data_IF_553392020355
#
_entry.id   IF_553392020355
#
_cell.length_a   1.000
_cell.length_b   1.000
_cell.length_c   1.000
_cell.angle_alpha   90.00
_cell.angle_beta   90.00
_cell.angle_gamma   90.00
#
_symmetry.space_group_name_H-M   'P 1'
#
loop_
_entity.id
_entity.type
_entity.pdbx_description
1 polymer ?
#
# COMPACT_ATOMS: atom_id res chain seq x y z
N UNK A 1 18.23 -15.81 12.36
CA UNK A 1 16.58 -16.29 12.01
C UNK A 1 17.03 -17.83 10.81
N UNK A 2 17.77 -17.81 9.88
CA UNK A 2 18.01 -18.97 9.17
C UNK A 2 17.96 -20.27 10.08
N UNK A 3 19.28 -20.48 10.40
CA UNK A 3 19.64 -21.50 11.34
C UNK A 3 17.85 -21.89 12.49
N UNK A 4 17.59 -20.92 13.35
CA UNK A 4 16.29 -21.04 13.72
C UNK A 4 15.05 -21.46 13.02
N UNK A 5 14.77 -21.45 11.40
CA UNK A 5 13.64 -21.73 11.02
C UNK A 5 13.97 -23.11 10.55
N UNK A 6 15.50 -23.50 10.09
CA UNK A 6 16.08 -25.09 9.62
C UNK A 6 15.78 -25.72 10.99
N UNK A 7 16.14 -25.49 11.95
CA UNK A 7 15.86 -26.22 12.93
C UNK A 7 14.61 -26.37 13.61
N UNK A 8 14.05 -25.42 13.49
CA UNK A 8 12.28 -25.12 13.77
C UNK A 8 11.99 -25.35 14.87
N UNK A 9 13.13 -24.21 15.16
CA UNK A 9 12.89 -23.71 16.81
C UNK A 9 11.53 -23.07 17.19
N UNK A 10 10.77 -23.72 18.32
CA UNK A 10 9.35 -23.38 18.13
C UNK A 10 9.92 -21.98 19.63
N UNK A 11 10.74 -21.81 20.40
CA UNK A 11 11.21 -20.71 21.16
C UNK A 11 11.34 -19.40 20.59
N UNK A 12 11.06 -19.27 19.22
CA UNK A 12 11.07 -17.98 18.48
C UNK A 12 10.14 -17.85 17.43
N UNK A 13 8.90 -18.28 17.90
CA UNK A 13 7.43 -18.07 17.47
C UNK A 13 6.69 -16.64 17.79
N UNK A 14 6.16 -16.07 16.79
CA UNK A 14 5.99 -14.61 17.12
C UNK A 14 7.31 -13.25 16.67
N UNK A 15 8.59 -14.06 16.78
CA UNK A 15 9.83 -12.97 16.81
C UNK A 15 9.93 -12.82 15.14
N UNK A 16 9.42 -13.65 14.23
CA UNK A 16 9.65 -13.16 12.92
C UNK A 16 9.07 -14.31 12.09
N UNK A 17 8.36 -13.96 11.25
CA UNK A 17 7.50 -14.55 9.90
C UNK A 17 8.87 -15.00 8.95
N UNK A 18 8.34 -16.52 7.78
CA UNK A 18 9.13 -16.93 7.22
C UNK A 18 9.10 -17.06 5.95
N UNK A 19 9.44 -15.87 5.01
CA UNK A 19 8.50 -15.96 3.74
C UNK A 19 9.75 -16.95 2.67
N UNK A 20 8.75 -17.61 1.53
CA UNK A 20 9.36 -18.56 0.54
C UNK A 20 9.42 -17.76 -0.54
N UNK A 21 10.83 -17.15 -1.27
CA UNK A 21 10.45 -16.07 -2.69
C UNK A 21 9.64 -16.71 -3.57
N UNK A 22 9.88 -18.41 -3.94
CA UNK A 22 9.64 -19.30 -5.29
C UNK A 22 7.95 -19.22 -5.03
N UNK A 23 7.72 -20.10 -3.66
CA UNK A 23 6.10 -20.29 -3.40
C UNK A 23 5.13 -19.39 -3.27
N UNK A 24 6.06 -18.21 -3.34
CA UNK A 24 4.77 -17.00 -2.30
C UNK A 24 3.77 -17.22 -1.16
N UNK A 25 4.79 -18.02 -0.17
CA UNK A 25 4.17 -18.41 1.08
C UNK A 25 5.00 -17.66 1.81
N UNK A 26 4.61 -17.16 3.21
CA UNK A 26 4.85 -17.04 4.95
C UNK A 26 4.47 -17.74 5.88
N UNK A 27 5.10 -18.89 6.55
CA UNK A 27 5.17 -19.53 7.19
C UNK A 27 5.85 -19.20 8.72
N UNK A 28 5.37 -19.65 10.04
CA UNK A 28 6.11 -19.24 11.43
C UNK A 28 7.45 -20.13 11.43
N UNK A 29 8.28 -19.86 11.97
CA UNK A 29 9.63 -20.82 11.74
C UNK A 29 9.65 -21.62 12.20
N UNK A 30 8.98 -22.19 13.44
CA UNK A 30 8.52 -23.62 14.04
C UNK A 30 7.60 -24.31 12.47
N UNK A 31 7.09 -23.88 11.31
CA UNK A 31 6.44 -24.73 10.30
C UNK A 31 7.51 -25.92 9.99
N UNK A 32 6.23 -27.08 9.66
CA UNK A 32 7.02 -28.56 9.29
C UNK A 32 7.07 -28.52 8.04
N UNK A 33 6.85 -27.63 7.20
CA UNK A 33 6.97 -27.74 5.54
C UNK A 33 8.37 -28.08 5.33
N UNK A 34 8.16 -28.49 4.05
CA UNK A 34 9.92 -29.01 3.28
C UNK A 34 10.44 -27.44 3.47
N UNK A 35 11.92 -27.46 3.73
CA UNK A 35 12.66 -25.89 4.02
C UNK A 35 13.21 -25.77 2.84
N UNK A 36 12.75 -24.83 1.61
CA UNK A 36 13.56 -24.00 0.79
C UNK A 36 14.89 -23.55 0.88
N UNK A 37 15.47 -23.55 0.16
CA UNK A 37 17.72 -23.42 -0.67
C UNK A 37 17.47 -21.78 0.45
N UNK A 38 18.37 -21.60 1.44
CA UNK A 38 18.36 -20.32 1.85
C UNK A 38 17.83 -19.03 1.52
N UNK A 39 19.00 -19.22 -0.40
CA UNK A 39 18.63 -17.52 -1.36
C UNK A 39 16.97 -17.51 -1.36
N UNK A 40 15.95 -18.62 -1.34
CA UNK A 40 14.57 -18.58 -1.38
C UNK A 40 14.15 -17.48 -0.32
N UNK A 41 14.93 -17.64 0.64
CA UNK A 41 13.73 -17.06 2.26
C UNK A 41 14.27 -15.69 2.21
N UNK A 42 13.44 -15.36 2.84
CA UNK A 42 12.53 -13.62 3.51
C UNK A 42 12.11 -13.84 4.50
N UNK A 43 12.73 -12.81 5.50
CA UNK A 43 12.32 -12.56 6.74
C UNK A 43 11.43 -11.25 7.16
N UNK A 44 10.17 -11.45 8.05
CA UNK A 44 9.26 -10.08 8.16
C UNK A 44 9.27 -10.28 9.81
N UNK A 45 9.26 -8.79 10.40
CA UNK A 45 9.19 -9.33 11.91
C UNK A 45 7.46 -9.73 12.03
N UNK A 46 6.44 -8.79 11.42
CA UNK A 46 5.01 -9.75 11.25
C UNK A 46 4.48 -10.16 10.49
N UNK A 47 3.57 -11.48 10.53
CA UNK A 47 2.18 -11.73 9.66
C UNK A 47 1.86 -10.56 8.17
N UNK A 48 1.65 -9.26 9.49
CA UNK A 48 1.30 -8.16 8.49
C UNK A 48 2.16 -7.79 7.00
N UNK A 49 3.15 -7.78 7.67
CA UNK A 49 4.88 -7.35 6.52
C UNK A 49 4.30 -8.24 5.46
N UNK A 50 4.75 -9.46 5.99
CA UNK A 50 4.60 -10.59 4.80
C UNK A 50 3.48 -10.51 3.91
N UNK A 51 2.21 -10.17 4.22
CA UNK A 51 0.65 -9.96 3.80
C UNK A 51 1.34 -9.04 2.67
N UNK A 52 1.80 -7.63 3.36
CA UNK A 52 1.75 -6.86 2.44
C UNK A 52 2.64 -6.28 1.86
N UNK A 53 3.71 -7.29 1.48
CA UNK A 53 5.16 -7.58 0.72
C UNK A 53 4.29 -8.84 -0.95
N UNK A 54 2.92 -9.24 -0.58
CA UNK A 54 2.52 -10.43 -1.37
C UNK A 54 2.98 -11.51 -1.04
N UNK A 55 2.95 -12.01 0.02
CA UNK A 55 2.96 -13.55 0.25
C UNK A 55 1.66 -13.61 0.99
N UNK A 56 1.45 -15.01 0.66
CA UNK A 56 0.02 -15.71 1.23
C UNK A 56 0.52 -16.69 2.62
N UNK A 57 -0.81 -16.42 3.46
CA UNK A 57 -0.29 -16.88 4.57
C UNK A 57 0.30 -18.56 4.33
N UNK A 58 0.76 -19.36 4.93
CA UNK A 58 1.25 -21.13 5.25
C UNK A 58 -0.22 -21.29 5.41
N UNK A 59 -0.79 -22.59 4.92
CA UNK A 59 -2.16 -23.43 5.26
C UNK A 59 -1.97 -24.46 6.03
N UNK A 60 -0.85 -24.71 6.49
CA UNK A 60 0.16 -25.71 7.25
C UNK A 60 0.11 -25.25 8.44
N UNK A 61 0.85 -24.38 8.94
CA UNK A 61 1.13 -23.68 10.05
C UNK A 61 -0.02 -22.11 10.60
N UNK A 62 -0.68 -21.68 9.45
CA UNK A 62 -1.85 -20.54 9.69
C UNK A 62 -0.99 -19.35 10.41
N UNK A 63 0.09 -18.91 9.81
CA UNK A 63 0.56 -18.05 10.95
C UNK A 63 -0.35 -16.31 11.12
N UNK A 64 -1.16 -16.48 10.29
CA UNK A 64 -1.89 -15.13 10.67
C UNK A 64 -3.09 -15.64 11.84
N UNK A 65 -3.11 -16.30 12.49
CA UNK A 65 -3.40 -16.82 13.65
C UNK A 65 -2.76 -16.67 14.63
N UNK A 66 -3.16 -15.49 15.81
CA UNK A 66 -2.40 -15.15 16.95
C UNK A 66 -2.95 -16.45 17.89
N UNK A 67 -1.98 -16.40 19.52
CA UNK A 67 -2.85 -17.54 19.65
C UNK A 67 -4.29 -17.46 19.96
N UNK A 68 -5.18 -18.68 19.59
CA UNK A 68 -6.33 -19.04 19.64
C UNK A 68 -7.19 -18.47 17.88
N UNK A 69 -7.55 -19.59 17.71
CA UNK A 69 -7.78 -19.91 15.72
C UNK A 69 -9.12 -18.61 15.44
N UNK A 70 -9.03 -17.89 14.58
CA UNK A 70 -9.82 -16.95 13.88
C UNK A 70 -11.66 -17.77 14.91
N UNK A 71 -12.09 -16.92 15.17
CA UNK A 71 -13.61 -17.35 16.25
C UNK A 71 -13.90 -18.37 15.31
N UNK A 72 -15.07 -19.32 15.65
CA UNK A 72 -15.77 -20.44 14.97
C UNK A 72 -16.56 -19.50 14.24
N UNK A 73 -17.26 -18.42 14.54
CA UNK A 73 -18.04 -17.51 13.72
C UNK A 73 -17.70 -16.86 12.73
N UNK A 74 -16.19 -16.65 12.26
CA UNK A 74 -15.35 -15.87 11.24
C UNK A 74 -14.71 -17.15 10.48
N UNK A 75 -14.82 -18.54 10.37
CA UNK A 75 -13.82 -19.13 9.67
C UNK A 75 -14.72 -19.40 8.91
N UNK A 76 -16.27 -19.73 8.44
CA UNK A 76 -16.60 -19.91 7.28
C UNK A 76 -16.62 -18.74 6.38
N UNK A 77 -16.41 -17.50 6.97
CA UNK A 77 -16.38 -16.03 6.02
C UNK A 77 -15.55 -16.30 5.17
N UNK A 78 -14.12 -16.58 6.02
CA UNK A 78 -12.54 -16.25 5.32
C UNK A 78 -12.30 -17.51 4.65
N UNK A 79 -13.03 -18.56 4.95
CA UNK A 79 -12.70 -19.73 3.76
C UNK A 79 -13.33 -19.57 2.64
N UNK A 80 -14.79 -18.83 2.50
CA UNK A 80 -14.93 -18.41 1.34
C UNK A 80 -14.41 -17.41 0.71
N UNK A 81 -13.58 -16.16 1.48
CA UNK A 81 -12.43 -15.24 0.82
C UNK A 81 -11.38 -15.82 0.20
N UNK A 82 -11.09 -16.63 1.29
CA UNK A 82 -10.07 -17.96 0.62
C UNK A 82 -10.18 -18.74 -0.59
N UNK A 83 -11.62 -18.81 -1.39
CA UNK A 83 -11.97 -19.80 -2.41
C UNK A 83 -11.90 -18.31 -3.37
N UNK A 84 -12.54 -17.08 -3.37
CA UNK A 84 -12.64 -16.06 -4.19
C UNK A 84 -11.94 -14.94 -3.79
N UNK A 85 -10.77 -15.05 -3.80
CA UNK A 85 -9.63 -13.91 -2.99
C UNK A 85 -9.93 -12.72 -4.09
N UNK A 86 -10.09 -12.61 -5.48
CA UNK A 86 -10.42 -11.47 -6.46
C UNK A 86 -11.99 -10.63 -5.88
N UNK A 87 -12.89 -11.62 -5.59
CA UNK A 87 -14.32 -10.61 -5.55
C UNK A 87 -14.56 -9.75 -4.16
N UNK A 88 -15.21 -8.98 -5.03
CA UNK A 88 -15.67 -8.08 -4.11
C UNK A 88 -16.59 -8.36 -3.43
N UNK A 89 -16.67 -8.37 -2.17
CA UNK A 89 -17.74 -8.66 -0.76
C UNK A 89 -18.24 -7.69 -0.49
N UNK A 90 -19.76 -7.05 -0.22
CA UNK A 90 -20.66 -6.06 -0.11
C UNK A 90 -20.68 -7.00 1.99
N UNK A 91 -21.54 -5.82 2.41
CA UNK A 91 -21.73 -6.08 3.85
C UNK A 91 -23.14 -7.03 3.64
N UNK A 92 -23.88 -6.98 2.29
CA UNK A 92 -25.34 -8.00 2.37
C UNK A 92 -24.67 -9.67 1.92
N UNK A 93 -23.10 -9.55 1.18
CA UNK A 93 -22.17 -10.97 0.96
C UNK A 93 -22.30 -11.73 2.55
N UNK A 94 -21.74 -10.50 3.45
CA UNK A 94 -21.11 -11.00 4.25
C UNK A 94 -22.84 -11.80 5.60
N UNK A 95 -23.84 -10.63 5.25
CA UNK A 95 -24.59 -11.15 6.25
C UNK A 95 -25.60 -12.32 5.45
N UNK A 96 -25.27 -12.77 4.10
CA UNK A 96 -26.09 -14.21 3.34
C UNK A 96 -25.32 -15.36 4.09
N UNK A 97 -23.96 -15.25 5.09
CA UNK A 97 -23.13 -16.47 5.08
C UNK A 97 -23.37 -16.27 6.86
N UNK A 98 -24.95 -15.57 7.61
CA UNK A 98 -25.35 -15.39 9.08
C UNK A 98 -23.97 -15.03 9.99
N UNK A 99 -22.99 -13.86 9.46
CA UNK A 99 -22.07 -13.32 9.85
C UNK A 99 -22.76 -11.62 9.73
N UNK A 100 -22.33 -11.26 10.83
CA UNK A 100 -22.60 -9.66 11.39
C UNK A 100 -21.73 -8.60 10.83
N UNK A 101 -21.63 -8.00 10.00
CA UNK A 101 -20.70 -7.13 9.08
C UNK A 101 -19.78 -6.58 10.39
N UNK A 102 -20.70 -5.62 11.16
CA UNK A 102 -20.31 -5.28 12.00
C UNK A 102 -19.80 -5.43 13.27
N UNK A 103 -19.24 -6.97 13.68
CA UNK A 103 -18.89 -7.89 14.40
C UNK A 103 -17.26 -7.92 13.80
N UNK A 104 -17.31 -8.48 12.20
CA UNK A 104 -16.42 -8.82 11.15
C UNK A 104 -15.53 -7.68 11.50
N UNK A 105 -16.36 -6.01 11.16
CA UNK A 105 -15.22 -4.99 11.65
C UNK A 105 -14.70 -4.75 12.70
N UNK A 106 -15.20 -4.76 13.68
CA UNK A 106 -15.04 -4.49 15.27
C UNK A 106 -13.51 -5.69 15.23
N UNK A 107 -14.03 -6.76 15.11
CA UNK A 107 -12.82 -7.95 14.91
C UNK A 107 -11.23 -7.88 14.44
N UNK A 108 -11.72 -7.16 12.68
CA UNK A 108 -10.46 -6.80 12.38
C UNK A 108 -9.91 -5.73 12.77
N UNK A 109 -10.75 -4.27 13.04
CA UNK A 109 -10.30 -3.66 13.56
C UNK A 109 -9.53 -3.57 14.65
N UNK A 110 -9.83 -4.57 16.11
CA UNK A 110 -9.06 -4.84 17.03
C UNK A 110 -7.71 -5.58 16.82
N UNK A 111 -8.16 -6.47 16.04
CA UNK A 111 -6.92 -7.49 16.00
C UNK A 111 -5.69 -7.18 14.70
N UNK A 112 -6.55 -6.61 13.99
CA UNK A 112 -5.44 -5.86 12.73
C UNK A 112 -5.10 -4.79 12.24
N UNK A 113 -5.50 -3.94 12.90
CA UNK A 113 -5.61 -2.50 12.47
C UNK A 113 -6.06 -1.65 11.50
N UNK A 114 -7.40 -2.32 11.24
CA UNK A 114 -7.58 -2.21 9.57
C UNK A 114 -9.43 -3.04 9.15
N UNK A 115 -9.98 -2.40 8.34
CA UNK A 115 -11.30 -2.45 8.34
C UNK A 115 -11.23 -3.90 7.28
N UNK A 116 -12.45 -4.97 7.65
CA UNK A 116 -12.33 -6.16 6.84
C UNK A 116 -12.33 -5.83 5.35
N UNK A 117 -13.10 -4.92 4.85
CA UNK A 117 -13.01 -4.63 3.29
C UNK A 117 -11.58 -3.98 3.12
N UNK A 118 -10.72 -3.64 3.99
CA UNK A 118 -9.71 -2.92 3.75
C UNK A 118 -8.37 -4.05 3.59
N UNK A 119 -8.96 -5.26 4.35
CA UNK A 119 -8.01 -6.69 4.27
C UNK A 119 -8.53 -7.16 2.95
N UNK A 120 -10.00 -6.67 2.57
CA UNK A 120 -10.01 -7.55 1.42
C UNK A 120 -9.56 -6.77 0.27
N UNK A 121 -9.17 -5.69 -0.18
CA UNK A 121 -8.58 -4.79 -1.00
C UNK A 121 -6.98 -5.40 -1.02
N UNK A 122 -6.44 -4.96 0.27
CA UNK A 122 -4.96 -5.43 0.26
C UNK A 122 -4.57 -6.89 -0.55
N UNK A 123 -5.93 -7.52 0.19
CA UNK A 123 -5.75 -9.10 -0.64
C UNK A 123 -5.68 -9.15 -2.22
N UNK A 124 -6.71 -8.54 -2.65
CA UNK A 124 -7.35 -8.37 -4.49
C UNK A 124 -5.89 -7.82 -4.71
N UNK A 125 -5.60 -6.78 -4.39
CA UNK A 125 -4.42 -5.93 -4.66
C UNK A 125 -3.01 -6.83 -5.05
N UNK A 126 -2.76 -7.77 -3.70
CA UNK A 126 -1.44 -8.75 -3.31
C UNK A 126 -1.83 -9.57 -4.32
N UNK A 127 -2.84 -10.13 -4.56
CA UNK A 127 -3.13 -11.50 -5.70
C UNK A 127 -2.49 -10.61 -7.08
N UNK A 128 -3.07 -9.58 -7.41
CA UNK A 128 -2.53 -9.45 -8.65
C UNK A 128 -0.92 -9.23 -9.21
N UNK A 129 -0.39 -8.65 -7.99
CA UNK A 129 0.97 -8.48 -8.01
C UNK A 129 1.55 -9.36 -7.82
N UNK A 130 1.29 -10.53 -6.80
CA UNK A 130 2.41 -11.81 -6.48
C UNK A 130 1.79 -12.53 -7.91
N UNK A 131 1.35 -12.40 -8.84
CA UNK A 131 1.54 -12.85 -10.64
C UNK A 131 2.44 -12.35 -11.06
N UNK A 132 2.79 -11.03 -10.90
CA UNK A 132 3.89 -10.43 -11.33
C UNK A 132 5.21 -10.99 -11.46
N UNK A 133 5.35 -11.10 -10.00
CA UNK A 133 6.76 -11.73 -9.31
C UNK A 133 7.11 -13.17 -10.16
N UNK A 134 6.28 -13.38 -10.59
CA UNK A 134 6.61 -15.33 -11.06
C UNK A 134 6.44 -14.65 -12.73
N UNK A 135 6.34 -13.81 -13.47
CA UNK A 135 6.61 -13.89 -14.95
C UNK A 135 7.89 -13.30 -15.60
N UNK A 136 8.93 -13.12 -14.52
CA UNK A 136 9.92 -12.30 -15.23
C UNK A 136 11.09 -13.77 -15.30
N UNK A 137 10.64 -14.32 -16.35
CA UNK A 137 11.32 -15.37 -17.20
C UNK A 137 11.09 -15.50 -18.38
N UNK A 138 11.48 -15.77 -19.62
CA UNK A 138 11.01 -16.06 -20.70
C UNK A 138 10.04 -15.15 -21.52
N UNK A 139 11.10 -14.29 -22.39
CA UNK A 139 10.40 -13.88 -23.61
C UNK A 139 11.46 -14.14 -24.61
N UNK A 140 11.21 -15.30 -25.84
CA UNK A 140 11.10 -15.38 -26.66
C UNK A 140 10.12 -16.41 -27.43
N UNK A 141 8.77 -16.44 -27.07
CA UNK A 141 7.67 -17.21 -27.87
C UNK A 141 6.58 -16.84 -27.91
N UNK A 142 6.21 -15.60 -27.90
CA UNK A 142 5.36 -14.84 -27.47
C UNK A 142 4.71 -14.71 -28.76
N UNK A 143 4.83 -15.07 -29.72
CA UNK A 143 4.17 -15.01 -31.28
C UNK A 143 3.61 -16.61 -32.28
N UNK A 144 3.25 -17.40 -31.23
CA UNK A 144 3.13 -18.65 -32.73
C UNK A 144 1.98 -19.75 -32.27
N UNK A 145 1.94 -19.75 -30.41
CA UNK A 145 0.68 -20.71 -30.20
C UNK A 145 0.01 -20.06 -28.89
N UNK A 146 -1.68 -19.84 -29.53
CA UNK A 146 -2.60 -19.53 -28.56
C UNK A 146 -2.38 -19.59 -27.28
N UNK A 147 -2.47 -18.25 -27.02
CA UNK A 147 -3.38 -17.61 -25.93
C UNK A 147 -4.18 -17.85 -24.64
N UNK A 148 -4.32 -18.94 -24.15
CA UNK A 148 -4.96 -19.55 -22.90
C UNK A 148 -3.99 -19.49 -21.42
N UNK A 149 -3.98 -18.49 -21.45
CA UNK A 149 -3.68 -17.85 -19.62
C UNK A 149 -2.97 -16.53 -19.26
N UNK A 150 -3.93 -15.75 -20.05
CA UNK A 150 -3.46 -14.51 -19.57
C UNK A 150 -4.64 -13.43 -18.96
N UNK A 151 -6.23 -14.03 -19.10
CA UNK A 151 -7.68 -13.11 -18.96
C UNK A 151 -7.22 -12.72 -17.50
N UNK A 152 -7.31 -12.92 -16.68
CA UNK A 152 -7.55 -12.72 -14.68
C UNK A 152 -6.83 -11.39 -14.58
N UNK A 153 -5.18 -11.66 -14.89
CA UNK A 153 -4.44 -10.36 -14.28
C UNK A 153 -5.11 -8.47 -15.38
N UNK A 154 -4.86 -9.37 -16.55
CA UNK A 154 -4.85 -7.81 -17.39
C UNK A 154 -6.47 -7.45 -17.24
N UNK A 155 -7.39 -8.23 -16.86
CA UNK A 155 -8.74 -8.01 -16.48
C UNK A 155 -8.85 -6.88 -15.09
N UNK A 156 -8.43 -6.88 -14.61
CA UNK A 156 -8.47 -6.72 -12.85
C UNK A 156 -7.71 -5.83 -12.57
N UNK A 157 -6.25 -5.37 -13.90
CA UNK A 157 -5.23 -4.15 -13.45
C UNK A 157 -5.74 -3.38 -14.75
N UNK A 158 -6.62 -3.99 -16.14
CA UNK A 158 -6.97 -2.44 -16.88
C UNK A 158 -8.62 -2.06 -16.03
N UNK A 159 -8.85 -3.23 -15.83
CA UNK A 159 -10.32 -2.22 -14.99
C UNK A 159 -10.00 -1.23 -14.27
N UNK A 160 -8.65 -1.25 -13.27
CA UNK A 160 -8.70 -0.19 -12.27
C UNK A 160 -7.37 0.85 -13.07
N UNK A 161 -6.65 0.73 -14.64
CA UNK A 161 -6.27 1.59 -14.87
C UNK A 161 -6.93 2.19 -15.74
N UNK A 162 -8.21 1.21 -16.46
CA UNK A 162 -8.95 2.05 -17.70
C UNK A 162 -8.35 1.62 -18.39
N UNK A 163 -9.52 1.58 -19.78
CA UNK A 163 -8.87 1.26 -21.15
C UNK A 163 -8.13 2.57 -21.82
N UNK A 164 -6.72 2.35 -22.48
CA UNK A 164 -6.19 3.73 -22.80
C UNK A 164 -6.92 4.88 -23.51
N UNK A 165 -7.27 6.04 -23.43
CA UNK A 165 -8.08 6.68 -24.07
C UNK A 165 -7.76 6.98 -25.75
N UNK A 166 -9.01 6.61 -26.24
CA UNK A 166 -9.24 6.52 -27.79
C UNK A 166 -8.45 7.47 -28.78
N UNK A 167 -8.40 8.47 -27.38
CA UNK A 167 -8.13 9.91 -28.13
C UNK A 167 -6.99 10.73 -27.46
N UNK A 168 -5.86 9.85 -27.11
CA UNK A 168 -4.66 10.89 -26.58
C UNK A 168 -4.11 11.31 -27.35
N UNK A 169 -4.07 12.63 -27.92
CA UNK A 169 -3.29 13.00 -28.88
C UNK A 169 -2.02 13.15 -28.42
N UNK A 170 -1.00 13.06 -26.99
CA UNK A 170 -0.07 13.24 -27.15
C UNK A 170 -0.15 12.06 -25.99
N UNK A 171 1.67 11.17 -26.96
CA UNK A 171 1.74 10.11 -26.00
C UNK A 171 2.23 10.02 -24.63
N UNK A 172 1.76 10.71 -23.77
CA UNK A 172 2.41 10.94 -22.52
C UNK A 172 2.14 9.34 -21.71
N UNK A 173 3.16 9.22 -21.13
CA UNK A 173 3.11 7.60 -20.58
C UNK A 173 3.70 7.92 -19.28
N UNK A 174 2.97 7.33 -18.04
CA UNK A 174 3.87 7.17 -17.08
C UNK A 174 3.61 6.02 -16.49
N UNK A 175 4.83 5.31 -15.67
CA UNK A 175 5.45 3.98 -15.53
C UNK A 175 4.77 4.12 -14.09
N UNK A 176 4.17 2.88 -14.10
CA UNK A 176 3.26 2.40 -13.02
C UNK A 176 3.99 1.11 -12.29
N UNK A 177 4.70 1.54 -11.01
CA UNK A 177 5.51 0.72 -10.25
C UNK A 177 4.35 0.75 -8.37
N UNK A 178 5.01 -1.31 -8.38
CA UNK A 178 4.52 -1.26 -6.59
C UNK A 178 5.32 -1.54 -6.03
N UNK A 179 5.93 -0.38 -4.92
CA UNK A 179 6.54 -0.44 -4.00
C UNK A 179 6.50 -1.11 -2.90
N UNK A 180 7.36 -1.38 -1.92
CA UNK A 180 7.10 -2.04 -0.70
C UNK A 180 7.73 -1.36 0.42
N UNK A 181 7.28 -0.60 1.33
CA UNK A 181 7.85 0.30 2.37
C UNK A 181 7.38 -0.28 3.99
N UNK A 182 7.56 0.24 5.18
CA UNK A 182 7.33 -0.57 6.79
C UNK A 182 6.35 -0.41 6.41
N UNK A 183 5.39 0.80 5.95
CA UNK A 183 4.05 1.08 6.50
C UNK A 183 3.19 0.63 5.70
N UNK A 184 3.48 -0.69 4.45
CA UNK A 184 2.95 -1.24 3.53
C UNK A 184 2.93 -0.70 1.86
N UNK A 185 2.46 -1.47 1.35
CA UNK A 185 2.64 -1.59 -0.33
C UNK A 185 1.92 0.16 -0.84
N UNK A 186 2.95 0.78 -1.61
CA UNK A 186 2.26 1.80 -2.18
C UNK A 186 2.44 1.53 -3.79
N UNK A 187 1.67 2.39 -4.66
CA UNK A 187 2.00 2.40 -5.85
C UNK A 187 2.42 3.97 -6.53
N UNK A 188 3.32 3.80 -7.14
CA UNK A 188 4.41 4.22 -7.87
C UNK A 188 3.97 4.67 -8.68
N UNK A 189 3.81 6.14 -9.45
CA UNK A 189 3.65 6.68 -11.13
C UNK A 189 4.74 7.72 -11.47
N UNK A 190 5.14 7.57 -12.00
CA UNK A 190 6.04 8.54 -12.39
C UNK A 190 6.10 8.59 -13.50
N UNK A 191 6.63 9.98 -14.37
CA UNK A 191 6.44 10.43 -16.26
C UNK A 191 8.14 10.13 -16.16
N UNK A 192 8.66 10.53 -17.25
CA UNK A 192 10.49 10.23 -17.49
C UNK A 192 11.50 11.42 -16.40
N UNK A 193 10.54 12.26 -15.72
CA UNK A 193 11.50 13.09 -15.22
C UNK A 193 10.69 13.17 -13.75
N UNK A 194 9.74 13.14 -13.45
CA UNK A 194 8.73 13.61 -12.09
C UNK A 194 7.93 12.17 -11.39
N UNK A 195 7.44 12.32 -10.27
CA UNK A 195 6.87 11.43 -9.46
C UNK A 195 5.25 12.42 -9.24
N UNK A 196 4.59 11.87 -10.28
CA UNK A 196 2.78 12.14 -10.25
C UNK A 196 2.12 11.39 -9.37
N UNK A 197 2.31 10.26 -8.51
CA UNK A 197 1.62 9.41 -7.71
C UNK A 197 2.74 9.12 -6.73
N UNK A 198 2.52 8.65 -5.48
CA UNK A 198 3.05 8.23 -4.67
C UNK A 198 1.90 7.46 -3.80
N UNK A 199 1.12 6.52 -3.62
CA UNK A 199 0.26 6.16 -2.36
C UNK A 199 -0.29 4.51 -1.68
N UNK A 200 -0.72 4.40 -0.96
CA UNK A 200 -0.91 3.34 -0.58
C UNK A 200 -2.06 2.66 -0.77
N UNK A 201 -1.42 1.29 -1.69
CA UNK A 201 -2.96 0.72 -2.07
C UNK A 201 -3.90 0.38 -1.66
N UNK A 202 -4.04 0.10 -0.40
CA UNK A 202 -5.23 0.05 0.53
C UNK A 202 -6.01 1.49 0.81
N UNK A 203 -5.40 2.59 0.28
CA UNK A 203 -6.34 3.80 0.43
C UNK A 203 -7.32 3.67 -0.31
N UNK A 204 -8.61 4.12 0.43
CA UNK A 204 -10.19 4.22 -0.09
C UNK A 204 -9.92 5.57 -1.07
N UNK A 205 -10.17 4.90 -2.45
CA UNK A 205 -10.41 6.20 -3.18
C UNK A 205 -9.11 6.30 -4.18
N UNK A 206 -8.04 5.12 -3.99
CA UNK A 206 -7.08 4.90 -5.33
C UNK A 206 -7.47 5.24 -6.52
N UNK A 207 -8.59 4.51 -7.04
CA UNK A 207 -9.18 4.20 -8.03
C UNK A 207 -9.61 5.82 -8.83
N UNK A 208 -10.08 6.49 -7.97
CA UNK A 208 -10.52 8.05 -8.10
C UNK A 208 -9.38 8.90 -8.31
N UNK A 209 -8.31 8.78 -7.86
CA UNK A 209 -7.14 9.39 -7.90
C UNK A 209 -6.13 8.96 -9.31
N UNK A 210 -6.10 7.79 -9.89
CA UNK A 210 -5.65 7.01 -10.94
C UNK A 210 -6.26 7.81 -12.05
N UNK A 211 -8.29 7.81 -11.90
CA UNK A 211 -8.55 8.35 -12.94
C UNK A 211 -8.40 9.74 -12.94
N UNK A 212 -8.29 10.41 -12.03
CA UNK A 212 -8.25 11.93 -11.82
C UNK A 212 -6.82 12.54 -12.58
N UNK A 213 -5.89 11.67 -11.83
CA UNK A 213 -4.64 11.94 -12.46
C UNK A 213 -4.49 11.36 -14.28
N UNK A 214 -5.33 10.70 -14.67
CA UNK A 214 -5.18 10.40 -16.05
C UNK A 214 -5.57 11.62 -17.11
N UNK A 215 -7.10 11.62 -16.33
CA UNK A 215 -7.44 12.59 -16.71
C UNK A 215 -6.69 14.22 -17.01
N UNK A 216 -6.08 14.40 -15.97
CA UNK A 216 -5.71 15.71 -15.71
C UNK A 216 -4.12 15.73 -16.39
N UNK A 217 -3.55 14.89 -16.86
CA UNK A 217 -2.40 14.96 -17.46
C UNK A 217 -2.53 13.86 -18.57
N UNK A 218 -3.72 13.64 -19.20
CA UNK A 218 -3.80 13.53 -20.66
C UNK A 218 -2.99 12.19 -20.84
N UNK A 219 -2.76 11.10 -19.88
CA UNK A 219 -1.76 10.28 -19.76
C UNK A 219 -2.20 9.39 -20.17
N UNK A 220 -1.29 8.30 -20.53
CA UNK A 220 -1.56 6.96 -20.42
C UNK A 220 -0.77 5.76 -18.77
N UNK A 221 -0.90 5.25 -18.85
CA UNK A 221 -0.48 4.43 -17.22
C UNK A 221 0.37 2.94 -18.36
N UNK A 222 1.62 2.92 -17.95
CA UNK A 222 2.19 1.84 -18.31
C UNK A 222 3.15 0.94 -17.42
N UNK A 223 2.89 -0.15 -16.99
CA UNK A 223 3.54 -1.12 -16.29
C UNK A 223 5.19 -1.33 -16.82
N UNK A 224 5.81 -0.80 -15.99
CA UNK A 224 7.07 -1.26 -16.04
C UNK A 224 7.90 -0.88 -15.22
N UNK A 225 9.38 -0.91 -14.89
CA UNK A 225 10.43 -0.14 -14.52
C UNK A 225 10.76 1.31 -14.91
N UNK A 226 11.29 2.49 -13.75
CA UNK A 226 11.75 3.41 -14.18
C UNK A 226 12.84 3.83 -13.69
N UNK A 227 13.72 4.35 -14.20
CA UNK A 227 15.13 5.01 -13.46
C UNK A 227 14.62 5.85 -12.42
N UNK A 228 13.55 6.57 -12.18
CA UNK A 228 13.52 7.54 -11.28
C UNK A 228 12.67 6.61 -10.22
N UNK A 229 11.94 5.81 -10.30
CA UNK A 229 11.40 4.71 -9.27
C UNK A 229 11.92 3.93 -8.68
N UNK A 230 13.22 3.70 -9.28
CA UNK A 230 14.22 2.98 -8.33
C UNK A 230 15.25 3.93 -7.32
N UNK A 231 15.32 5.20 -8.02
CA UNK A 231 16.18 6.28 -7.64
C UNK A 231 14.61 6.78 -6.32
N UNK A 232 13.49 6.86 -6.45
CA UNK A 232 12.14 6.50 -5.29
C UNK A 232 12.32 5.69 -4.23
N UNK A 233 12.78 4.57 -4.49
CA UNK A 233 13.10 3.61 -3.85
C UNK A 233 13.89 3.48 -2.86
N UNK A 234 15.55 3.89 -3.12
CA UNK A 234 16.60 4.37 -2.05
C UNK A 234 16.34 5.44 -1.44
N UNK A 235 15.88 6.37 -1.81
CA UNK A 235 15.39 7.65 -1.18
C UNK A 235 14.42 7.22 -0.09
N UNK A 236 13.13 6.32 0.14
CA UNK A 236 12.59 5.82 0.91
C UNK A 236 12.89 5.32 1.72
N UNK A 237 13.80 4.35 1.32
CA UNK A 237 14.60 3.16 2.05
C UNK A 237 15.70 4.02 3.34
N UNK A 238 16.22 5.14 2.78
CA UNK A 238 16.81 5.79 3.78
C UNK A 238 16.07 6.93 4.61
N UNK A 239 14.95 7.82 4.29
CA UNK A 239 13.64 7.96 5.12
C UNK A 239 13.21 7.16 6.35
N UNK A 240 13.23 6.09 5.91
CA UNK A 240 12.44 4.66 6.93
C UNK A 240 13.71 4.50 7.73
N UNK A 241 14.75 4.44 7.35
CA UNK A 241 16.05 4.11 7.81
C UNK A 241 16.34 5.70 8.90
N UNK A 242 15.71 6.77 9.02
CA UNK A 242 15.87 8.29 9.68
C UNK A 242 17.58 8.53 9.13
N UNK A 243 18.07 8.14 8.15
CA UNK A 243 19.42 8.74 7.62
C UNK A 243 19.04 9.62 6.46
N UNK A 244 18.06 10.51 6.25
CA UNK A 244 17.31 11.38 5.21
C UNK A 244 16.34 11.85 5.62
N UNK A 245 16.27 13.43 5.67
CA UNK A 245 15.55 14.26 6.08
C UNK A 245 14.58 14.68 4.81
N UNK A 246 15.08 15.04 3.75
CA UNK A 246 14.11 15.79 2.64
C UNK A 246 14.60 14.69 1.18
N UNK A 247 13.87 14.58 0.17
CA UNK A 247 13.39 13.91 -0.52
C UNK A 247 13.99 14.69 -1.94
N UNK A 248 14.80 14.61 -3.07
CA UNK A 248 15.22 15.03 -4.27
C UNK A 248 14.69 14.44 -5.81
N UNK A 249 13.40 13.50 -5.50
CA UNK A 249 12.57 13.19 -6.84
C UNK A 249 11.85 14.31 -6.89
N UNK A 250 11.99 14.93 -8.05
CA UNK A 250 10.66 16.26 -8.64
C UNK A 250 9.48 15.67 -8.33
N UNK A 251 8.48 16.76 -8.09
CA UNK A 251 7.19 16.31 -8.45
C UNK A 251 6.39 17.04 -9.22
N UNK A 252 5.49 16.11 -9.64
CA UNK A 252 3.97 16.89 -11.19
C UNK A 252 3.15 16.64 -10.17
N UNK A 253 2.61 17.97 -9.67
CA UNK A 253 1.40 18.59 -8.71
C UNK A 253 0.35 18.42 -9.50
N UNK A 254 -0.48 17.37 -9.94
CA UNK A 254 -1.51 17.25 -11.01
C UNK A 254 -2.73 17.85 -10.05
N UNK A 255 -2.99 18.86 -9.45
CA UNK A 255 -4.42 19.35 -8.84
C UNK A 255 -4.98 20.14 -9.33
N UNK A 256 -5.96 20.99 -8.84
CA UNK A 256 -6.37 22.59 -8.93
C UNK A 256 -5.49 23.47 -8.59
N UNK A 257 -5.47 24.49 -9.19
CA UNK A 257 -4.03 25.86 -8.90
C UNK A 257 -4.30 25.53 -6.94
N UNK A 258 -5.55 25.68 -6.61
CA UNK A 258 -5.71 26.24 -5.10
C UNK A 258 -5.07 24.45 -4.35
N UNK A 259 -5.26 23.43 -4.77
CA UNK A 259 -4.64 22.40 -4.33
C UNK A 259 -2.74 22.65 -4.44
N UNK A 260 -2.70 22.78 -5.41
CA UNK A 260 -0.71 23.01 -6.20
C UNK A 260 -0.31 23.51 -4.96
N UNK A 261 -1.08 25.10 -5.00
CA UNK A 261 -0.54 25.98 -3.86
C UNK A 261 -0.41 25.48 -2.14
N UNK A 262 -1.41 24.95 -2.04
CA UNK A 262 -1.77 24.07 -0.27
C UNK A 262 -0.54 23.29 -0.48
N UNK A 263 -0.43 22.12 -1.45
CA UNK A 263 0.49 21.38 -1.62
C UNK A 263 2.80 21.53 -1.51
N UNK A 264 2.52 22.54 -2.26
CA UNK A 264 3.59 23.17 -2.42
C UNK A 264 4.20 23.46 -0.49
N UNK A 265 3.22 24.43 0.10
CA UNK A 265 2.61 24.63 1.70
C UNK A 265 3.20 23.75 2.25
N UNK A 266 2.58 22.49 1.93
CA UNK A 266 2.96 21.37 2.62
C UNK A 266 4.51 20.76 2.65
N UNK A 267 5.01 20.74 1.46
CA UNK A 267 6.62 20.51 0.69
C UNK A 267 7.73 21.30 1.88
N UNK A 268 7.44 22.62 1.89
CA UNK A 268 8.24 23.10 2.98
C UNK A 268 8.06 22.91 4.25
N UNK A 269 7.35 22.30 4.77
CA UNK A 269 7.58 22.17 6.72
C UNK A 269 8.24 21.20 6.17
N UNK A 270 9.60 21.24 7.25
CA UNK A 270 10.32 20.69 7.38
C UNK A 270 10.07 19.02 8.58
N UNK A 271 11.04 17.63 8.22
CA UNK A 271 11.33 16.70 9.07
C UNK A 271 11.32 17.23 10.54
N UNK A 272 10.26 16.59 11.15
CA UNK A 272 10.29 16.55 12.38
C UNK A 272 9.27 17.67 12.84
N UNK A 273 9.12 19.18 12.00
CA UNK A 273 7.76 20.05 12.23
C UNK A 273 6.29 19.07 12.06
N UNK A 274 5.52 20.35 12.89
CA UNK A 274 4.18 20.11 12.60
C UNK A 274 3.91 21.84 12.52
N UNK A 275 2.41 21.57 11.38
CA UNK A 275 1.68 22.89 10.79
C UNK A 275 0.32 22.85 11.40
N UNK A 276 -0.44 23.47 12.19
CA UNK A 276 -2.08 23.49 11.71
C UNK A 276 -2.77 23.58 10.55
N UNK A 277 -4.03 23.02 9.95
CA UNK A 277 -4.83 23.72 8.74
C UNK A 277 -4.53 25.34 8.79
N UNK A 278 -5.24 25.67 9.97
CA UNK A 278 -5.20 27.29 9.88
C UNK A 278 -3.80 28.24 10.03
N UNK A 279 -2.76 27.02 10.19
CA UNK A 279 -1.07 27.66 9.53
C UNK A 279 -1.06 27.64 8.15
N UNK A 280 -1.05 26.76 7.75
CA UNK A 280 -0.84 26.92 6.50
C UNK A 280 -2.03 27.94 5.20
N UNK A 281 -3.28 28.13 6.40
CA UNK A 281 -4.35 28.55 5.37
C UNK A 281 -3.33 30.00 5.50
N UNK A 282 -3.19 30.58 7.09
CA UNK A 282 -2.54 31.95 6.79
C UNK A 282 -0.86 32.12 5.89
N UNK A 283 -0.79 31.15 5.79
CA UNK A 283 0.94 31.14 4.71
C UNK A 283 0.84 30.99 3.27
N UNK A 284 -0.81 30.90 3.36
CA UNK A 284 -0.81 31.30 2.11
C UNK A 284 -1.92 32.49 1.54
N UNK A 285 -1.61 33.39 2.57
CA UNK A 285 -2.91 34.89 2.81
C UNK A 285 -4.09 34.55 2.57
N UNK A 286 -4.96 33.14 3.11
CA UNK A 286 -6.57 33.21 3.33
C UNK A 286 -6.87 32.18 4.21
N UNK A 287 -6.91 33.39 5.43
CA UNK A 287 -6.98 33.05 7.47
C UNK A 287 -8.09 32.37 7.48
N UNK A 288 -9.10 32.27 6.23
CA UNK A 288 -10.11 31.77 6.80
C UNK A 288 -10.52 30.20 6.02
N UNK A 289 -9.67 29.98 4.80
CA UNK A 289 -9.60 28.90 4.50
C UNK A 289 -8.98 27.28 4.87
N UNK A 290 -9.28 27.09 6.46
CA UNK A 290 -8.72 26.02 6.82
C UNK A 290 -9.45 24.81 6.54
N UNK A 291 -10.53 25.27 6.21
CA UNK A 291 -11.69 23.88 6.00
C UNK A 291 -11.56 23.47 4.57
N UNK A 292 -10.97 23.95 3.68
CA UNK A 292 -10.30 23.99 2.11
C UNK A 292 -9.49 23.36 2.37
N UNK A 293 -8.14 24.09 3.22
CA UNK A 293 -6.81 23.83 3.18
C UNK A 293 -6.84 22.14 3.58
N UNK A 294 -7.39 21.79 4.42
CA UNK A 294 -8.01 20.33 5.00
C UNK A 294 -8.22 19.15 3.72
N UNK A 295 -9.48 19.51 3.38
CA UNK A 295 -9.54 19.21 1.88
C UNK A 295 -8.34 18.80 0.63
N UNK A 296 -7.99 19.85 0.52
CA UNK A 296 -6.46 20.06 -0.56
C UNK A 296 -5.83 18.87 0.25
N UNK A 297 -5.47 19.28 1.41
CA UNK A 297 -4.52 18.01 2.24
C UNK A 297 -5.23 16.39 2.17
N UNK A 298 -6.26 16.38 2.21
CA UNK A 298 -6.36 14.49 2.21
C UNK A 298 -6.80 14.62 0.48
N UNK A 299 -6.75 15.41 -0.48
CA UNK A 299 -6.87 15.14 -1.45
C UNK A 299 -5.23 14.81 -2.30
N UNK A 300 -4.29 15.04 -1.69
CA UNK A 300 -3.07 14.54 -1.60
C UNK A 300 -2.73 13.14 -2.66
N UNK A 301 -1.99 13.13 -3.48
CA UNK A 301 -1.55 11.49 -4.09
C UNK A 301 -0.29 11.52 -4.59
N UNK A 302 0.77 12.58 -3.54
CA UNK A 302 1.91 12.20 -3.34
C UNK A 302 2.49 11.86 -1.92
N UNK A 303 1.75 10.90 -1.31
CA UNK A 303 2.17 10.65 0.20
C UNK A 303 3.74 10.82 0.59
N UNK A 304 4.00 10.62 1.89
CA UNK A 304 5.21 11.04 2.18
C UNK A 304 6.47 12.18 1.57
N UNK A 305 6.19 12.32 0.38
CA UNK A 305 7.28 13.55 -0.49
C UNK A 305 6.57 14.79 -0.13
N UNK A 306 4.89 14.77 -0.32
CA UNK A 306 4.04 15.73 0.00
C UNK A 306 3.46 15.58 1.17
N UNK A 307 4.34 16.24 2.29
CA UNK A 307 4.10 15.37 3.90
C UNK A 307 2.78 16.23 4.24
N UNK A 308 1.62 15.54 3.99
CA UNK A 308 0.22 15.89 4.59
C UNK A 308 -0.04 15.00 6.20
N UNK A 309 1.04 14.26 6.54
CA UNK A 309 0.89 13.78 8.09
C UNK A 309 1.90 14.89 8.70
N UNK A 310 2.35 15.50 8.28
CA UNK A 310 2.91 16.83 9.25
C UNK A 310 2.01 17.97 9.24
N UNK A 311 0.43 17.76 9.09
CA UNK A 311 -0.46 18.74 9.83
C UNK A 311 -1.10 18.58 10.64
N UNK A 312 -1.77 18.67 11.44
CA UNK A 312 -2.43 18.14 12.70
C UNK A 312 -3.28 19.40 13.19
N UNK A 313 -4.26 18.69 14.04
CA UNK A 313 -5.63 19.51 14.76
C UNK A 313 -4.53 20.82 15.63
N UNK A 314 -5.08 22.11 15.69
CA UNK A 314 -5.03 23.37 16.27
C UNK A 314 -5.19 23.21 17.96
N UNK A 315 -5.72 21.58 18.23
CA UNK A 315 -5.99 21.15 19.54
C UNK A 315 -4.55 19.94 19.58
N UNK A 316 -3.53 19.58 18.49
CA UNK A 316 -2.08 18.63 19.23
C UNK A 316 -2.73 17.39 18.95
N UNK A 317 -4.30 17.21 18.30
CA UNK A 317 -4.64 16.03 18.02
C UNK A 317 -4.42 15.27 16.44
N UNK A 318 -4.21 14.29 16.33
CA UNK A 318 -4.22 13.63 15.32
C UNK A 318 -5.36 13.35 14.48
N UNK A 319 -6.02 14.33 13.65
CA UNK A 319 -7.23 14.32 12.67
C UNK A 319 -6.78 13.69 11.31
N UNK A 320 -7.30 12.61 11.02
CA UNK A 320 -7.64 12.74 9.33
C UNK A 320 -6.43 12.50 8.71
N UNK A 321 -6.51 11.53 8.14
CA UNK A 321 -5.21 10.83 7.47
C UNK A 321 -5.31 9.92 6.48
N UNK A 322 -5.78 9.83 4.81
CA UNK A 322 -6.34 9.25 4.32
C UNK A 322 -5.48 7.77 3.69
N UNK A 323 -4.54 7.68 4.30
CA UNK A 323 -3.81 6.68 4.80
C UNK A 323 -3.77 5.84 5.91
N UNK A 324 -4.72 6.56 6.43
CA UNK A 324 -5.61 5.92 8.20
C UNK A 324 -4.13 6.47 8.90
N UNK A 325 -4.61 6.42 10.52
CA UNK A 325 -4.19 7.48 11.17
C UNK A 325 -2.94 6.58 12.03
N UNK A 326 -3.04 5.32 11.80
CA UNK A 326 -2.06 4.35 12.20
C UNK A 326 -0.60 4.82 11.77
N UNK A 327 -0.84 4.70 10.23
CA UNK A 327 0.48 5.84 9.44
C UNK A 327 0.68 7.33 9.53
N UNK A 328 0.08 7.82 9.95
CA UNK A 328 0.40 9.38 10.39
C UNK A 328 0.87 9.39 11.30
N UNK A 329 0.85 8.66 12.79
CA UNK A 329 1.48 8.28 13.74
C UNK A 329 2.74 7.93 13.45
N UNK A 330 2.94 6.84 13.13
CA UNK A 330 4.04 5.95 13.00
C UNK A 330 5.16 7.08 12.31
N UNK A 331 4.66 8.11 10.96
CA UNK A 331 5.09 8.92 10.93
C UNK A 331 5.98 9.91 11.40
N UNK A 332 4.77 10.42 11.90
CA UNK A 332 5.62 11.98 13.26
C UNK A 332 6.38 11.05 14.28
N UNK A 333 6.19 9.95 14.35
CA UNK A 333 7.31 9.26 15.46
C UNK A 333 8.65 9.56 15.10
N UNK A 334 8.41 8.61 13.55
CA UNK A 334 9.82 8.51 12.56
C UNK A 334 10.58 9.63 12.49
N UNK A 335 9.99 11.03 12.33
CA UNK A 335 10.47 11.92 12.11
C UNK A 335 10.83 12.68 13.53
N UNK A 336 10.21 12.37 14.60
CA UNK A 336 10.58 13.07 15.78
C UNK A 336 9.54 14.04 16.50
N UNK A 337 8.84 14.18 15.31
CA UNK A 337 7.73 15.23 15.67
C UNK A 337 6.64 14.85 16.88
N UNK A 338 6.31 13.41 17.21
CA UNK A 338 5.66 12.80 18.49
C UNK A 338 6.68 11.68 19.06
N UNK A 339 6.45 12.23 20.67
CA UNK A 339 7.59 11.09 21.64
C UNK A 339 6.73 9.43 20.75
N UNK A 340 7.29 8.54 21.05
CA UNK A 340 6.52 6.88 20.81
C UNK A 340 6.22 6.72 22.30
N UNK A 341 5.10 6.45 22.00
CA UNK A 341 4.10 6.68 23.15
C UNK A 341 4.09 5.36 23.98
#
# INVERSE_FOLDING_TARGET
>A
MLRVFYARDSGYEGVFMVAVRTTGIFCRPSCSARKPKPENVTFFATSREALLAGYRPCLRCCPLQAQGSAPEWLKPLLAHVEKQPTRRWTDADIRALKVAPERVRRWFQKHHDMTFHGYLRARRLGQALGHIKRGAAVLPTALEHGYRSLSGFNDAFQKLLGAPPTRAKHDTRLFAQRITTPLGPMLACVSDSALCLLEFVDRRGLERQLRTLRRRLSCRLVLGRAPLIERLVVELAQYFAGTRRAFTIELELAGTPFQQQVWRQLVTIPCGETRSYGGIARSLGRPTASRAVARANGDNRIALLVPCHRVIGSNGHLTGYAGGLWRKQRLLELEGALTAG
#
